data_IF_877276205051
#
_entry.id   IF_877276205051
#
_cell.length_a   1.000
_cell.length_b   1.000
_cell.length_c   1.000
_cell.angle_alpha   90.00
_cell.angle_beta   90.00
_cell.angle_gamma   90.00
#
_symmetry.space_group_name_H-M   'P 1'
#
loop_
_entity.id
_entity.type
_entity.pdbx_description
1 polymer ?
#
# COMPACT_ATOMS: atom_id res chain seq x y z
N UNK A 1 -51.33 -37.28 -44.46
CA UNK A 1 -51.26 -36.34 -42.79
C UNK A 1 -49.40 -36.93 -43.09
N UNK A 2 -48.90 -35.61 -42.90
CA UNK A 2 -47.28 -35.03 -42.75
C UNK A 2 -46.77 -35.36 -41.87
N UNK A 3 -45.83 -36.04 -41.15
CA UNK A 3 -45.31 -36.28 -39.44
C UNK A 3 -44.30 -35.17 -39.35
N UNK A 4 -44.77 -33.90 -38.55
CA UNK A 4 -43.60 -33.38 -38.01
C UNK A 4 -42.38 -33.40 -37.75
N UNK A 5 -41.48 -33.70 -37.82
CA UNK A 5 -40.10 -34.13 -36.97
C UNK A 5 -39.81 -32.60 -36.41
N UNK A 6 -39.87 -32.82 -34.83
CA UNK A 6 -39.02 -31.79 -34.02
C UNK A 6 -37.76 -31.70 -33.49
N UNK A 7 -37.01 -30.93 -34.29
CA UNK A 7 -35.70 -30.52 -34.14
C UNK A 7 -35.32 -30.19 -32.81
N UNK A 8 -34.67 -31.03 -31.90
CA UNK A 8 -34.40 -30.67 -30.75
C UNK A 8 -32.73 -29.79 -30.76
N UNK A 9 -32.88 -28.36 -31.00
CA UNK A 9 -31.64 -27.56 -30.64
C UNK A 9 -30.84 -27.94 -29.37
N UNK A 10 -30.05 -28.39 -29.19
CA UNK A 10 -29.24 -28.37 -28.10
C UNK A 10 -28.07 -27.21 -27.94
N UNK A 11 -28.47 -26.16 -27.38
CA UNK A 11 -27.37 -25.11 -27.12
C UNK A 11 -26.63 -25.56 -26.24
N UNK A 12 -25.26 -25.83 -26.71
CA UNK A 12 -24.17 -25.79 -25.66
C UNK A 12 -24.27 -24.85 -24.99
N UNK A 13 -23.96 -24.57 -23.81
CA UNK A 13 -23.23 -23.30 -23.07
C UNK A 13 -21.86 -23.64 -22.74
N UNK A 14 -20.95 -22.88 -23.80
CA UNK A 14 -19.65 -22.95 -23.48
C UNK A 14 -19.43 -21.94 -22.01
N UNK A 15 -19.21 -22.52 -21.39
CA UNK A 15 -18.97 -21.61 -19.58
C UNK A 15 -17.39 -20.88 -20.43
N UNK A 16 -16.91 -20.14 -20.19
CA UNK A 16 -15.38 -19.24 -20.46
C UNK A 16 -14.49 -19.91 -19.42
N UNK A 17 -13.67 -21.41 -19.70
CA UNK A 17 -12.80 -21.56 -18.11
C UNK A 17 -11.81 -20.50 -17.73
N UNK A 18 -12.39 -20.06 -16.89
CA UNK A 18 -11.12 -18.82 -15.90
C UNK A 18 -10.14 -19.07 -15.82
N UNK A 19 -8.93 -18.82 -16.02
CA UNK A 19 -7.76 -19.13 -16.25
C UNK A 19 -7.43 -19.66 -14.77
N UNK A 20 -6.87 -20.87 -14.27
CA UNK A 20 -7.10 -20.85 -12.68
C UNK A 20 -5.34 -20.59 -12.67
N UNK A 21 -4.84 -20.79 -13.38
CA UNK A 21 -3.19 -19.86 -13.66
C UNK A 21 -3.18 -18.74 -13.05
N UNK A 22 -3.84 -17.66 -13.67
CA UNK A 22 -3.94 -16.39 -13.24
C UNK A 22 -4.01 -16.20 -12.32
N UNK A 23 -4.70 -16.61 -11.56
CA UNK A 23 -5.30 -16.79 -9.62
C UNK A 23 -3.76 -16.59 -9.03
N UNK A 24 -3.64 -18.18 -9.38
CA UNK A 24 -2.16 -18.62 -8.52
C UNK A 24 -0.81 -17.52 -8.59
N UNK A 25 -1.05 -16.25 -9.35
CA UNK A 25 0.68 -15.13 -10.28
C UNK A 25 -0.04 -14.35 -8.60
N UNK A 26 -1.10 -13.90 -8.43
CA UNK A 26 -1.56 -13.04 -6.82
C UNK A 26 -1.12 -13.83 -5.62
N UNK A 27 -0.84 -14.95 -5.55
CA UNK A 27 -1.28 -15.44 -4.38
C UNK A 27 1.00 -16.05 -4.09
N UNK A 28 1.82 -15.36 -5.09
CA UNK A 28 2.95 -14.84 -4.63
C UNK A 28 3.45 -14.19 -3.74
N UNK A 29 3.74 -14.88 -2.66
CA UNK A 29 3.89 -14.29 -1.01
C UNK A 29 4.62 -13.24 -1.27
N UNK A 30 4.11 -12.25 -0.29
CA UNK A 30 5.25 -11.14 0.30
C UNK A 30 6.16 -12.24 0.61
N UNK A 31 7.90 -11.32 0.16
CA UNK A 31 8.80 -12.01 1.13
C UNK A 31 8.43 -12.60 2.24
N UNK A 32 9.37 -13.63 3.23
CA UNK A 32 9.01 -13.36 4.39
C UNK A 32 9.77 -12.61 5.39
N UNK A 33 9.37 -11.77 5.80
CA UNK A 33 9.82 -9.87 6.39
C UNK A 33 10.07 -10.37 7.30
N UNK A 34 11.34 -10.61 8.10
CA UNK A 34 11.47 -10.10 8.97
C UNK A 34 10.86 -8.96 9.85
N UNK A 35 11.12 -9.52 11.01
CA UNK A 35 10.25 -7.43 12.45
C UNK A 35 11.60 -6.86 11.63
N UNK A 36 10.84 -5.68 11.44
CA UNK A 36 12.10 -4.32 11.69
C UNK A 36 12.42 -4.22 13.18
N UNK A 37 12.89 -3.29 13.14
CA UNK A 37 13.86 -2.92 14.63
C UNK A 37 12.60 -2.08 15.35
N UNK A 38 11.73 -1.66 14.84
CA UNK A 38 10.35 -0.88 15.05
C UNK A 38 9.68 -1.29 16.29
N UNK A 39 10.28 -3.10 16.07
CA UNK A 39 9.14 -3.60 17.11
C UNK A 39 9.83 -4.80 17.88
N UNK A 40 10.71 -4.61 18.30
CA UNK A 40 11.69 -5.11 19.22
C UNK A 40 11.87 -4.30 20.73
N UNK A 41 10.66 -5.29 21.37
CA UNK A 41 10.70 -5.06 22.75
C UNK A 41 10.40 -3.63 23.37
N UNK A 42 10.50 -3.16 22.60
CA UNK A 42 10.29 -1.32 22.92
C UNK A 42 8.73 -0.99 23.31
N UNK A 43 8.05 -1.57 23.17
CA UNK A 43 6.15 -1.06 23.22
C UNK A 43 6.20 0.32 22.73
N UNK A 44 6.46 0.83 21.87
CA UNK A 44 6.43 2.42 20.95
C UNK A 44 5.58 2.34 20.09
N UNK A 45 4.56 2.76 20.06
CA UNK A 45 3.91 3.12 18.80
C UNK A 45 4.29 3.88 17.71
N UNK A 46 3.89 3.48 16.71
CA UNK A 46 4.24 4.50 15.43
C UNK A 46 3.99 5.68 15.71
N UNK A 47 4.98 6.65 16.05
CA UNK A 47 4.58 8.21 15.94
C UNK A 47 3.25 8.72 14.90
N UNK A 48 2.57 9.66 15.06
CA UNK A 48 1.77 10.20 14.88
C UNK A 48 2.11 11.71 13.59
N UNK A 49 1.55 11.62 12.81
CA UNK A 49 2.19 12.79 12.03
C UNK A 49 0.83 13.56 11.15
N UNK A 50 0.40 14.37 11.18
CA UNK A 50 -0.68 15.31 10.27
C UNK A 50 -0.77 14.78 8.79
N UNK A 51 -2.29 14.65 8.56
CA UNK A 51 -2.90 14.22 7.31
C UNK A 51 -2.24 14.90 6.18
N UNK A 52 -1.87 16.50 6.61
CA UNK A 52 -2.01 17.38 5.64
C UNK A 52 -3.09 18.06 4.87
N UNK A 53 -3.23 18.86 4.12
CA UNK A 53 -4.48 19.19 3.47
C UNK A 53 -5.57 18.21 2.16
N UNK A 54 -4.02 17.58 1.98
CA UNK A 54 -4.28 16.61 0.90
C UNK A 54 -4.99 15.27 1.18
N UNK A 55 -5.58 14.95 2.64
CA UNK A 55 -6.27 14.21 2.46
C UNK A 55 -7.59 13.67 1.82
N UNK A 56 -8.01 12.92 1.14
CA UNK A 56 -9.48 12.66 0.94
C UNK A 56 -10.15 11.08 1.98
N UNK A 57 -11.56 11.55 1.79
CA UNK A 57 -12.06 10.25 2.54
C UNK A 57 -12.23 9.05 1.35
N UNK A 58 -12.19 8.13 1.18
CA UNK A 58 -13.49 6.74 0.61
C UNK A 58 -12.45 6.30 -0.64
N UNK A 59 -10.63 6.26 -0.25
CA UNK A 59 -10.23 5.85 -1.39
C UNK A 59 -10.47 4.24 -1.94
N UNK A 60 -9.55 4.14 -3.10
CA UNK A 60 -10.51 3.09 -3.60
C UNK A 60 -10.04 1.63 -2.95
N UNK A 61 -10.21 0.91 -2.88
CA UNK A 61 -9.26 -0.45 -2.97
C UNK A 61 -8.51 -1.05 -3.65
N UNK A 62 -7.44 -0.27 -3.50
CA UNK A 62 -6.38 -0.19 -4.26
C UNK A 62 -4.90 -0.14 -4.12
N UNK A 63 -4.39 -1.32 -3.96
CA UNK A 63 -2.38 -1.23 -3.58
C UNK A 63 -1.53 -1.45 -5.11
N UNK A 64 -1.95 -1.65 -6.35
CA UNK A 64 -1.31 -0.91 -7.28
C UNK A 64 -1.86 0.08 -8.08
N UNK A 65 -0.82 1.42 -7.34
CA UNK A 65 -0.72 2.41 -8.00
C UNK A 65 -0.10 3.01 -9.19
N UNK A 66 1.15 1.61 -9.07
CA UNK A 66 1.93 2.51 -10.25
C UNK A 66 1.45 2.77 -11.67
N UNK A 67 0.03 1.73 -12.28
CA UNK A 67 -0.62 2.69 -13.41
C UNK A 67 -0.92 4.27 -13.06
N UNK A 68 -1.21 4.47 -12.36
CA UNK A 68 -1.56 5.83 -12.21
C UNK A 68 -0.44 6.99 -13.00
N UNK A 69 0.70 6.37 -12.49
CA UNK A 69 2.25 7.37 -12.73
C UNK A 69 3.22 6.64 -13.69
N UNK A 70 2.41 5.80 -14.86
CA UNK A 70 3.96 4.68 -15.06
C UNK A 70 5.67 5.44 -15.61
N UNK A 71 5.11 6.60 -15.59
CA UNK A 71 6.33 7.62 -15.72
C UNK A 71 7.60 7.40 -14.50
N UNK A 72 6.98 7.58 -13.38
CA UNK A 72 7.76 7.89 -12.14
C UNK A 72 8.98 6.23 -11.75
N UNK A 73 9.53 6.64 -10.73
CA UNK A 73 10.63 5.68 -10.72
C UNK A 73 9.74 4.70 -9.82
N UNK A 74 9.65 3.43 -9.93
CA UNK A 74 8.86 2.50 -9.05
C UNK A 74 9.46 2.28 -8.30
N UNK A 75 8.33 2.01 -7.29
CA UNK A 75 8.81 1.81 -5.74
C UNK A 75 7.63 1.05 -5.21
N UNK A 76 7.88 -0.54 -4.51
CA UNK A 76 7.52 -1.66 -3.37
C UNK A 76 7.43 -1.35 -2.02
N UNK A 77 6.56 -0.60 -1.62
CA UNK A 77 6.10 -0.59 -0.18
C UNK A 77 5.68 -1.63 0.94
N UNK A 78 6.16 -2.57 1.26
CA UNK A 78 5.94 -3.64 2.44
C UNK A 78 6.23 -3.24 4.07
N UNK A 79 5.16 -3.94 4.46
CA UNK A 79 5.55 -4.17 6.07
C UNK A 79 4.43 -5.22 6.79
N UNK A 80 4.16 -4.69 8.02
CA UNK A 80 3.74 -5.42 8.88
C UNK A 80 2.27 -4.41 9.67
N UNK A 81 1.22 -4.58 10.28
CA UNK A 81 0.77 -3.97 11.12
C UNK A 81 0.58 -4.89 12.41
N UNK A 82 1.32 -4.02 13.54
CA UNK A 82 1.43 -5.18 14.97
C UNK A 82 0.90 -4.34 16.09
N UNK A 83 0.72 -5.41 16.69
CA UNK A 83 0.23 -4.94 18.36
C UNK A 83 1.80 -4.15 18.99
N UNK A 84 1.74 -3.15 20.40
CA UNK A 84 2.45 -3.38 21.07
C UNK A 84 3.47 -4.47 21.47
N UNK A 85 2.67 -5.44 21.53
CA UNK A 85 3.87 -6.82 22.10
C UNK A 85 4.55 -7.80 20.48
N UNK A 86 4.43 -6.99 19.78
CA UNK A 86 4.62 -7.78 18.57
C UNK A 86 3.56 -8.50 17.52
N UNK A 87 2.75 -8.42 17.74
CA UNK A 87 1.76 -9.14 17.64
C UNK A 87 1.35 -9.08 16.26
N UNK A 88 0.76 -9.77 15.41
CA UNK A 88 0.74 -9.32 13.83
C UNK A 88 -1.11 -9.22 13.99
N UNK A 89 -1.82 -7.82 13.32
CA UNK A 89 -2.92 -7.56 13.58
C UNK A 89 -3.38 -7.83 11.74
N UNK A 90 -3.92 -9.06 11.39
CA UNK A 90 -4.95 -9.15 10.38
C UNK A 90 -6.45 -8.11 10.05
N UNK A 91 -6.58 -7.94 9.06
CA UNK A 91 -7.50 -7.22 8.61
C UNK A 91 -7.43 -5.55 9.05
N UNK A 92 -6.36 -5.60 9.66
CA UNK A 92 -5.72 -3.91 9.53
C UNK A 92 -6.20 -3.09 8.57
N UNK A 93 -6.56 -1.85 8.13
CA UNK A 93 -7.00 -1.02 7.36
C UNK A 93 -5.19 -0.11 7.23
N UNK A 94 -5.06 -0.01 5.96
CA UNK A 94 -3.92 0.45 5.67
C UNK A 94 -4.08 1.29 4.53
N UNK A 95 -4.29 2.64 4.25
CA UNK A 95 -4.02 3.67 3.43
C UNK A 95 -2.99 4.28 3.00
N UNK A 96 -2.82 4.69 1.92
CA UNK A 96 -1.69 5.44 1.49
C UNK A 96 -2.11 6.40 0.49
N UNK A 97 -1.34 7.96 0.35
CA UNK A 97 -1.30 9.04 -0.53
C UNK A 97 -0.22 9.30 -0.32
N UNK A 98 0.37 10.08 -1.81
CA UNK A 98 1.39 11.16 -1.80
C UNK A 98 1.39 11.94 -3.11
N UNK A 99 2.58 12.20 -3.32
CA UNK A 99 2.68 13.02 -4.64
C UNK A 99 3.07 12.48 -5.45
N UNK A 100 2.86 13.02 -6.82
CA UNK A 100 3.33 12.49 -7.77
C UNK A 100 4.70 12.38 -8.61
N UNK A 101 5.26 11.96 -9.55
CA UNK A 101 6.79 12.36 -9.77
C UNK A 101 7.02 13.94 -10.25
N UNK A 102 6.54 14.54 -10.01
CA UNK A 102 6.30 16.34 -10.40
C UNK A 102 6.20 17.07 -8.78
N UNK A 103 5.48 16.52 -7.79
CA UNK A 103 5.55 17.07 -6.57
C UNK A 103 4.08 17.14 -6.34
N UNK A 104 3.44 16.85 -7.18
CA UNK A 104 1.57 17.06 -7.05
C UNK A 104 0.63 16.33 -6.86
N UNK A 105 -0.17 16.54 -6.04
CA UNK A 105 -1.49 15.56 -5.16
C UNK A 105 -2.57 15.90 -6.21
N UNK A 106 -2.91 14.87 -6.44
CA UNK A 106 -4.45 14.53 -7.12
C UNK A 106 -5.33 14.93 -6.23
N UNK A 107 -5.63 16.44 -6.23
CA UNK A 107 -6.98 17.04 -5.25
C UNK A 107 -8.31 16.53 -5.95
N UNK A 108 -8.35 16.26 -7.17
CA UNK A 108 -9.70 15.67 -7.60
C UNK A 108 -10.42 14.28 -7.77
N UNK A 109 -9.40 13.48 -8.16
CA UNK A 109 -9.28 11.74 -8.42
C UNK A 109 -8.70 11.20 -6.94
N UNK A 110 -8.53 10.44 -7.29
CA UNK A 110 -7.72 9.35 -6.36
C UNK A 110 -6.14 8.56 -7.05
N UNK A 111 -6.00 9.02 -7.88
CA UNK A 111 -4.50 8.79 -8.65
C UNK A 111 -3.61 8.89 -7.07
N UNK A 112 -2.73 8.09 -7.19
CA UNK A 112 -1.81 7.58 -6.45
C UNK A 112 -2.12 7.34 -4.54
N UNK A 113 -3.34 7.13 -4.67
CA UNK A 113 -4.31 7.11 -3.20
C UNK A 113 -4.69 5.23 -3.48
N UNK A 114 -4.90 4.70 -2.22
CA UNK A 114 -5.46 3.96 -1.96
C UNK A 114 -5.43 3.23 -0.93
N UNK A 115 -6.38 1.85 -0.32
CA UNK A 115 -6.39 1.18 0.67
C UNK A 115 -6.28 -0.23 0.71
N UNK A 116 -6.03 -0.72 1.36
CA UNK A 116 -6.26 -2.20 1.62
C UNK A 116 -6.56 -2.93 3.20
N UNK A 117 -6.57 -4.27 2.87
CA UNK A 117 -6.62 -4.67 4.34
C UNK A 117 -5.61 -5.70 4.46
N UNK A 118 -4.91 -5.99 6.02
CA UNK A 118 -3.88 -6.70 6.36
C UNK A 118 -3.93 -8.44 6.24
N UNK A 119 -2.89 -9.37 5.64
CA UNK A 119 -3.59 -10.48 5.70
C UNK A 119 -3.52 -10.97 7.14
N UNK A 120 -3.87 -12.20 7.11
CA UNK A 120 -4.11 -12.99 8.59
C UNK A 120 -2.45 -12.95 9.42
N UNK A 121 -1.63 -12.91 8.68
CA UNK A 121 -0.28 -12.38 9.02
C UNK A 121 -0.19 -11.23 9.51
N UNK A 122 -0.91 -9.68 9.07
CA UNK A 122 -0.58 -8.56 9.88
C UNK A 122 -0.03 -7.98 8.18
N UNK A 123 0.03 -8.93 7.41
CA UNK A 123 1.09 -8.04 6.15
C UNK A 123 0.30 -6.95 5.17
N UNK A 124 0.96 -5.86 4.73
CA UNK A 124 0.77 -5.34 3.73
C UNK A 124 1.66 -4.79 2.85
N UNK A 125 0.80 -4.42 1.39
CA UNK A 125 2.01 -3.49 0.23
C UNK A 125 1.12 -2.96 -0.27
N UNK A 126 2.13 -2.12 -0.97
CA UNK A 126 1.28 -1.17 -2.00
C UNK A 126 3.24 -1.45 -3.26
N UNK A 127 2.43 -1.53 -4.47
CA UNK A 127 3.19 -0.69 -5.81
C UNK A 127 2.84 0.69 -6.26
N UNK A 128 3.54 1.35 -6.13
CA UNK A 128 3.80 2.55 -6.79
C UNK A 128 4.99 3.34 -7.22
N UNK A 129 5.27 4.69 -6.79
CA UNK A 129 6.31 5.37 -7.50
C UNK A 129 6.66 6.27 -6.16
N UNK A 130 8.38 6.68 -6.54
CA UNK A 130 9.03 7.32 -5.64
C UNK A 130 8.56 8.76 -5.79
N UNK A 131 7.53 9.66 -4.91
CA UNK A 131 7.17 10.35 -5.04
C UNK A 131 7.98 11.77 -5.19
N UNK A 132 7.94 12.97 -5.85
CA UNK A 132 8.86 13.94 -5.98
C UNK A 132 8.50 14.82 -4.81
N UNK A 133 9.60 16.04 -4.78
CA UNK A 133 9.38 16.75 -3.54
C UNK A 133 8.15 17.68 -3.59
N UNK A 134 7.34 17.76 -2.56
CA UNK A 134 6.44 18.59 -2.50
C UNK A 134 6.84 20.12 -1.61
N UNK A 135 6.21 21.36 -2.12
CA UNK A 135 6.99 22.25 -2.01
C UNK A 135 7.06 22.86 -0.12
N UNK A 136 8.15 23.10 0.59
CA UNK A 136 8.03 23.26 1.59
C UNK A 136 8.52 21.35 2.80
N UNK A 137 8.14 20.67 1.71
CA UNK A 137 8.63 19.29 2.49
C UNK A 137 9.49 18.18 1.98
N UNK A 138 10.37 17.83 3.19
CA UNK A 138 10.99 16.13 2.71
C UNK A 138 10.01 15.33 1.45
N UNK A 139 10.61 14.11 0.86
CA UNK A 139 9.94 13.46 0.15
C UNK A 139 9.57 12.13 0.95
N UNK A 140 8.16 12.31 1.16
CA UNK A 140 7.38 11.98 1.74
C UNK A 140 6.10 11.10 1.41
N UNK A 141 5.59 9.82 2.39
CA UNK A 141 4.26 8.93 1.57
C UNK A 141 3.37 9.54 3.30
N UNK A 142 2.31 9.78 3.05
CA UNK A 142 1.26 9.72 3.95
C UNK A 142 0.30 8.18 4.25
N UNK A 143 0.60 7.84 5.59
CA UNK A 143 -0.34 6.43 5.77
C UNK A 143 -1.37 6.89 6.86
N UNK A 144 -2.54 5.84 6.79
CA UNK A 144 -3.72 5.63 7.91
C UNK A 144 -3.88 4.00 7.86
N UNK A 145 -3.73 3.90 9.39
CA UNK A 145 -3.16 2.62 9.68
C UNK A 145 -4.52 2.36 10.76
N UNK A 146 -4.94 1.39 10.86
CA UNK A 146 -6.37 0.82 12.29
C UNK A 146 -6.36 -0.65 12.14
N UNK A 147 -6.24 -0.37 13.42
CA UNK A 147 -6.82 -1.84 13.71
C UNK A 147 -8.24 -2.20 13.53
N UNK A 148 -9.27 -3.64 13.62
CA UNK A 148 -9.94 -3.40 13.56
C UNK A 148 -10.69 -3.40 15.39
N UNK A 149 -11.71 -2.24 15.01
CA UNK A 149 -12.05 -1.40 16.09
C UNK A 149 -11.24 -0.19 16.78
N UNK A 150 -9.74 -0.21 16.66
CA UNK A 150 -9.10 0.89 17.08
C UNK A 150 -9.32 2.34 16.51
N UNK A 151 -8.28 2.82 17.10
CA UNK A 151 -7.98 3.78 16.83
C UNK A 151 -7.08 4.18 15.56
N UNK A 152 -7.08 5.20 14.61
CA UNK A 152 -6.79 5.61 13.69
C UNK A 152 -5.14 6.09 14.06
N UNK A 153 -4.51 5.66 13.40
CA UNK A 153 -3.18 6.47 13.40
C UNK A 153 -3.09 7.01 11.93
N UNK A 154 -2.65 8.42 12.11
CA UNK A 154 -2.22 8.99 10.87
C UNK A 154 -0.69 9.33 11.09
N UNK A 155 0.01 8.88 9.65
CA UNK A 155 1.52 9.11 10.12
C UNK A 155 1.60 9.33 8.36
N UNK A 156 3.28 9.30 8.72
CA UNK A 156 4.45 9.93 7.25
C UNK A 156 5.19 8.95 7.10
N UNK A 157 5.85 8.41 6.43
CA UNK A 157 6.98 7.58 6.54
C UNK A 157 8.31 8.19 5.29
N UNK A 158 9.30 8.64 5.93
CA UNK A 158 10.24 9.46 5.09
C UNK A 158 11.75 8.56 4.44
N UNK A 159 12.00 9.12 3.03
CA UNK A 159 13.41 8.31 2.56
C UNK A 159 14.55 8.78 3.70
N UNK A 160 15.42 7.38 3.55
CA UNK A 160 16.76 7.90 3.98
C UNK A 160 17.41 8.78 3.14
N UNK A 161 18.71 9.52 3.83
CA UNK A 161 19.36 10.46 3.05
C UNK A 161 19.43 11.65 2.13
N UNK A 162 17.65 11.82 2.54
CA UNK A 162 17.38 12.86 1.78
C UNK A 162 17.38 14.52 2.39
N UNK A 163 18.42 15.05 1.81
CA UNK A 163 18.73 16.74 2.46
C UNK A 163 17.61 17.40 3.19
N UNK A 164 16.67 17.12 2.44
CA UNK A 164 15.38 18.08 2.93
C UNK A 164 15.34 17.70 4.51
N UNK A 165 15.51 16.05 4.58
CA UNK A 165 15.05 15.79 6.30
C UNK A 165 15.62 16.73 7.51
N UNK A 166 16.83 17.19 7.40
CA UNK A 166 17.01 18.29 8.76
C UNK A 166 16.13 19.44 8.65
N UNK A 167 15.64 19.80 7.60
CA UNK A 167 14.74 20.74 7.62
C UNK A 167 13.39 21.01 8.19
N UNK A 168 12.62 19.53 7.79
CA UNK A 168 11.09 19.30 7.40
C UNK A 168 10.63 19.31 9.13
N UNK A 169 9.86 20.23 9.28
CA UNK A 169 9.39 20.24 10.99
C UNK A 169 8.89 18.61 11.23
N UNK A 170 8.65 18.02 10.23
CA UNK A 170 7.49 16.57 10.39
C UNK A 170 8.08 15.90 10.69
N UNK A 171 9.42 15.82 9.78
CA UNK A 171 10.61 14.26 9.67
C UNK A 171 10.99 13.48 11.37
N UNK A 172 11.04 12.58 11.31
CA UNK A 172 11.47 11.64 12.55
C UNK A 172 12.28 10.64 11.93
N UNK A 173 13.38 10.27 12.05
CA UNK A 173 14.49 9.45 12.19
C UNK A 173 13.52 8.05 12.37
N UNK A 174 12.44 7.76 13.25
CA UNK A 174 11.56 6.86 13.81
C UNK A 174 10.53 6.10 12.16
N UNK A 175 10.40 7.23 11.42
CA UNK A 175 9.45 7.26 10.72
C UNK A 175 10.12 6.96 8.89
N UNK A 176 11.61 6.44 9.08
CA UNK A 176 12.31 6.07 7.63
C UNK A 176 11.89 4.75 7.55
N UNK A 177 12.14 5.08 6.35
CA UNK A 177 11.56 3.71 5.48
C UNK A 177 13.02 2.89 5.59
N UNK A 178 12.75 1.62 5.59
CA UNK A 178 14.38 0.64 5.34
C UNK A 178 14.31 0.44 3.93
N UNK A 179 14.90 1.37 2.96
CA UNK A 179 15.42 1.20 1.23
C UNK A 179 16.02 0.29 0.75
N UNK A 180 15.86 -0.50 -0.23
CA UNK A 180 16.58 -1.29 -0.81
C UNK A 180 16.67 -1.27 -2.49
N UNK A 181 17.81 -1.38 -3.30
CA UNK A 181 17.48 -0.74 -4.48
C UNK A 181 17.36 -2.65 -5.49
N UNK A 182 16.28 -2.87 -5.80
CA UNK A 182 15.70 -3.84 -6.52
C UNK A 182 16.47 -3.46 -8.41
N UNK A 183 15.76 -4.80 -8.93
CA UNK A 183 16.31 -4.91 -10.27
C UNK A 183 15.53 -4.09 -10.47
N UNK A 184 14.34 -3.78 -10.53
CA UNK A 184 13.03 -2.78 -11.60
C UNK A 184 12.51 -1.91 -10.41
N UNK A 185 12.96 -0.59 -9.61
CA UNK A 185 12.73 0.11 -9.07
C UNK A 185 13.44 -0.12 -7.45
N UNK A 186 12.76 0.04 -6.87
CA UNK A 186 13.32 0.75 -4.86
C UNK A 186 12.02 -0.75 -4.39
N UNK A 187 12.72 -1.01 -3.54
CA UNK A 187 11.57 -1.53 -1.50
C UNK A 187 11.83 -0.61 -0.90
N UNK A 188 11.13 -0.61 -0.18
CA UNK A 188 10.34 0.05 0.95
C UNK A 188 9.96 -0.60 2.10
N UNK A 189 10.46 -0.84 3.20
CA UNK A 189 10.22 -1.99 4.42
C UNK A 189 9.85 -0.63 5.59
N UNK A 190 8.74 -1.12 6.44
CA UNK A 190 8.24 -0.54 7.58
C UNK A 190 6.90 -1.15 8.11
N UNK A 191 7.27 -1.42 9.20
CA UNK A 191 6.02 -1.73 9.96
C UNK A 191 5.33 -1.08 11.10
N UNK A 192 4.15 -1.01 10.85
CA UNK A 192 3.42 0.04 11.96
C UNK A 192 3.18 -0.51 13.65
N UNK A 193 3.69 0.08 14.49
CA UNK A 193 2.70 -0.36 15.55
C UNK A 193 1.58 0.22 16.40
N UNK A 194 0.35 -0.23 16.64
CA UNK A 194 -0.94 0.17 16.70
C UNK A 194 -1.26 -0.33 17.93
#
# INVERSE_FOLDING_TARGET
>A
LPSTRRSLLTVFLTLPLIDVARMKAFAQAAPDLQLTLACDDGNELTLEREAGPFLRLNSPLERDLYPDAPGGERITLAGSVLDNRCRPLGGSLVEIWHADENGDYDSVGFRLRGHQFTDAQGRWWFNTIVPALYPGRTRHFHFKVQRPGGRVLTTQLYFPGEPRNAGDRLFHEALLLDIKQTRDGKFGRFDFVV
#
